data_IF_032077636657
#
_entry.id   IF_032077636657
#
_cell.length_a   1.000
_cell.length_b   1.000
_cell.length_c   1.000
_cell.angle_alpha   90.00
_cell.angle_beta   90.00
_cell.angle_gamma   90.00
#
_symmetry.space_group_name_H-M   'P 1'
#
loop_
_entity.id
_entity.type
_entity.pdbx_description
1 polymer ?
#
# COMPACT_ATOMS: atom_id res chain seq x y z
N UNK A 1 -4.26 23.22 -6.16
CA UNK A 1 -4.99 22.25 -6.12
C UNK A 1 -4.42 20.76 -6.69
N UNK A 2 -4.02 21.12 -8.34
CA UNK A 2 -3.63 19.74 -8.62
C UNK A 2 -2.03 19.41 -8.39
N UNK A 3 -1.50 20.03 -7.45
CA UNK A 3 -0.48 19.56 -6.80
C UNK A 3 -0.36 19.16 -5.19
N UNK A 4 -1.77 18.94 -4.75
CA UNK A 4 -2.05 18.34 -3.55
C UNK A 4 -3.06 16.73 -4.17
N UNK A 5 -3.13 17.10 -5.23
CA UNK A 5 -3.40 15.74 -5.91
C UNK A 5 -3.14 15.26 -6.12
N UNK A 6 -1.56 15.03 -6.78
CA UNK A 6 -0.59 14.43 -7.27
C UNK A 6 0.29 14.05 -6.55
N UNK A 7 0.38 15.33 -5.30
CA UNK A 7 1.15 14.51 -4.08
C UNK A 7 0.45 13.51 -3.52
N UNK A 8 -0.74 13.66 -3.20
CA UNK A 8 -1.80 13.10 -2.59
C UNK A 8 -1.69 11.27 -3.55
N UNK A 9 -1.56 11.55 -4.67
CA UNK A 9 -1.59 10.06 -5.76
C UNK A 9 -0.29 9.28 -5.52
N UNK A 10 0.41 10.01 -5.56
CA UNK A 10 2.33 9.65 -4.71
C UNK A 10 2.60 9.00 -3.39
N UNK A 11 1.94 9.45 -2.37
CA UNK A 11 1.82 9.07 -1.55
C UNK A 11 1.01 8.09 -1.19
N UNK A 12 0.13 7.68 -1.45
CA UNK A 12 -1.17 6.56 -1.86
C UNK A 12 -0.16 5.90 -2.28
N UNK A 13 0.67 6.14 -3.39
CA UNK A 13 1.37 4.57 -3.96
C UNK A 13 2.19 4.20 -3.19
N UNK A 14 3.11 4.72 -1.91
CA UNK A 14 3.65 4.66 -0.94
C UNK A 14 3.33 4.22 -0.36
N UNK A 15 2.40 4.20 0.73
CA UNK A 15 1.23 3.57 1.05
C UNK A 15 0.67 1.41 0.69
N UNK A 16 0.40 2.00 -0.16
CA UNK A 16 -0.05 0.78 -0.98
C UNK A 16 1.24 -0.11 -1.26
N UNK A 17 2.16 0.41 -1.98
CA UNK A 17 3.63 -0.69 -2.00
C UNK A 17 4.13 -1.03 -0.62
N UNK A 18 3.84 -0.06 0.81
CA UNK A 18 4.53 -0.84 1.44
C UNK A 18 3.75 -1.79 2.12
N UNK A 19 2.44 -1.76 2.06
CA UNK A 19 1.15 -2.62 3.18
C UNK A 19 0.69 -3.85 2.26
N UNK A 20 0.45 -3.48 1.23
CA UNK A 20 -0.06 -4.45 0.44
C UNK A 20 0.56 -6.05 0.31
N UNK A 21 1.76 -5.82 0.55
CA UNK A 21 2.90 -7.20 -0.14
C UNK A 21 2.56 -7.91 1.70
N UNK A 22 3.07 -7.35 2.61
CA UNK A 22 2.74 -7.76 3.63
C UNK A 22 1.89 -8.30 4.63
N UNK A 23 0.67 -7.59 4.10
CA UNK A 23 -1.23 -8.27 4.34
C UNK A 23 -1.49 -9.23 3.49
N UNK A 24 -0.85 -8.99 2.15
CA UNK A 24 -1.23 -10.40 1.49
C UNK A 24 -0.23 -11.69 2.00
N UNK A 25 1.19 -11.27 2.25
CA UNK A 25 1.49 -12.57 2.89
C UNK A 25 1.38 -12.85 4.19
N UNK A 26 0.59 -12.11 5.25
CA UNK A 26 0.36 -12.82 6.60
C UNK A 26 -1.07 -13.00 6.18
N UNK A 27 -2.01 -12.95 5.65
CA UNK A 27 -2.94 -13.79 5.57
C UNK A 27 -2.88 -15.14 5.02
N UNK A 28 -2.26 -14.76 3.64
CA UNK A 28 -1.82 -16.48 3.09
C UNK A 28 -1.10 -17.25 4.39
N UNK A 29 -0.70 -16.84 5.52
CA UNK A 29 0.29 -17.65 6.37
C UNK A 29 -0.99 -18.16 7.12
N UNK A 30 -1.85 -17.54 7.06
CA UNK A 30 -3.35 -18.24 8.02
C UNK A 30 -4.00 -19.05 7.16
N UNK A 31 -3.62 -19.13 5.58
CA UNK A 31 -4.42 -20.50 5.10
C UNK A 31 -2.70 -21.70 5.26
N UNK A 32 -1.95 -20.79 5.35
CA UNK A 32 -0.91 -22.49 5.30
C UNK A 32 -0.88 -23.00 6.41
N UNK A 33 -1.03 -22.67 7.72
CA UNK A 33 -1.46 -22.83 9.14
C UNK A 33 -2.31 -24.05 9.28
N UNK A 34 -3.73 -23.29 8.03
CA UNK A 34 -4.62 -24.35 8.20
C UNK A 34 -4.63 -25.41 7.69
N UNK A 35 -3.88 -25.69 6.86
CA UNK A 35 -3.40 -26.89 5.97
C UNK A 35 -2.62 -27.71 7.13
N UNK A 36 -1.26 -26.80 7.54
CA UNK A 36 -0.81 -27.63 8.72
C UNK A 36 -1.45 -28.21 9.74
N UNK A 37 -2.62 -27.61 10.38
CA UNK A 37 -3.72 -27.88 11.55
C UNK A 37 -4.74 -29.05 10.72
N UNK A 38 -4.76 -29.33 9.32
CA UNK A 38 -5.79 -30.13 8.70
C UNK A 38 -7.15 -29.98 9.41
N UNK A 39 -6.91 -28.44 9.16
CA UNK A 39 -8.38 -27.59 9.44
C UNK A 39 -9.34 -27.14 8.27
N UNK A 40 -7.99 -27.23 7.19
CA UNK A 40 -8.54 -26.49 6.06
C UNK A 40 -9.00 -25.18 5.28
N UNK A 41 -9.93 -25.19 4.68
CA UNK A 41 -10.79 -23.21 4.34
C UNK A 41 -11.35 -23.55 5.48
N UNK A 42 -11.93 -24.12 6.57
CA UNK A 42 -12.58 -23.95 7.42
C UNK A 42 -11.67 -22.76 8.79
N UNK A 43 -10.72 -23.64 8.87
CA UNK A 43 -9.53 -23.36 9.82
C UNK A 43 -9.20 -22.15 9.29
N UNK A 44 -9.44 -21.37 8.11
CA UNK A 44 -8.72 -20.41 7.43
C UNK A 44 -9.78 -18.87 7.72
N UNK A 45 -11.03 -19.75 7.71
CA UNK A 45 -11.72 -18.56 7.82
C UNK A 45 -11.96 -18.61 9.30
N UNK A 46 -11.76 -19.54 10.58
CA UNK A 46 -11.89 -19.48 11.84
C UNK A 46 -10.30 -18.01 12.07
N UNK A 47 -9.39 -18.41 11.43
CA UNK A 47 -8.40 -17.10 11.59
C UNK A 47 -8.66 -16.19 11.16
N UNK A 48 -8.98 -16.24 10.28
CA UNK A 48 -9.72 -14.84 9.49
C UNK A 48 -10.32 -13.80 10.74
N UNK A 49 -11.72 -14.73 10.93
CA UNK A 49 -12.85 -14.10 12.19
C UNK A 49 -11.83 -13.22 13.15
N UNK A 50 -10.91 -13.89 13.59
CA UNK A 50 -9.88 -13.86 14.93
C UNK A 50 -9.19 -12.01 14.80
N UNK A 51 -9.11 -11.72 13.45
CA UNK A 51 -8.36 -10.36 13.14
C UNK A 51 -9.02 -9.35 14.06
N UNK A 52 -10.20 -10.26 13.94
CA UNK A 52 -11.18 -8.08 14.76
C UNK A 52 -10.89 -8.15 16.56
N UNK A 53 -10.49 -9.41 16.92
CA UNK A 53 -9.84 -9.49 18.44
C UNK A 53 -8.65 -9.24 18.40
N UNK A 54 -7.97 -8.73 17.73
CA UNK A 54 -6.23 -8.50 17.71
C UNK A 54 -5.91 -7.64 18.96
N UNK A 55 -5.14 -7.68 19.87
CA UNK A 55 -4.63 -7.21 21.11
C UNK A 55 -3.94 -5.57 20.44
N UNK A 56 -3.45 -5.02 21.00
CA UNK A 56 -2.17 -4.13 20.33
C UNK A 56 -0.80 -4.18 20.67
N UNK A 57 -0.39 -5.80 21.18
CA UNK A 57 1.01 -5.89 21.12
C UNK A 57 1.01 -6.95 19.57
N UNK A 58 -0.06 -7.80 19.31
CA UNK A 58 -0.19 -7.73 18.29
C UNK A 58 -0.49 -7.06 16.92
N UNK A 59 -1.05 -6.28 17.16
CA UNK A 59 -1.09 -4.82 15.82
C UNK A 59 0.86 -3.90 15.77
N UNK A 60 1.43 -3.81 17.01
CA UNK A 60 2.12 -3.11 16.74
C UNK A 60 3.59 -4.17 16.48
N UNK A 61 3.55 -5.30 17.05
CA UNK A 61 4.19 -6.65 16.55
C UNK A 61 4.20 -6.61 14.29
N UNK A 62 2.96 -6.60 14.35
CA UNK A 62 2.49 -6.73 12.64
C UNK A 62 3.24 -5.15 11.93
N UNK A 63 3.02 -3.98 12.99
CA UNK A 63 2.90 -2.81 12.06
C UNK A 63 4.51 -2.67 12.05
N UNK A 64 5.63 -3.43 12.87
CA UNK A 64 7.12 -3.24 13.53
C UNK A 64 7.62 -4.04 12.21
N UNK A 65 6.75 -4.83 11.60
CA UNK A 65 7.21 -5.99 10.55
C UNK A 65 6.73 -5.37 8.90
N UNK A 66 5.49 -4.54 9.10
CA UNK A 66 5.39 -3.91 8.01
C UNK A 66 7.01 -2.60 7.28
N UNK A 67 6.74 -2.42 8.62
CA UNK A 67 8.27 -1.58 8.49
C UNK A 67 9.80 -1.63 8.45
N UNK A 68 10.58 -2.89 8.55
CA UNK A 68 11.01 -3.80 8.14
C UNK A 68 11.05 -4.13 6.73
N UNK A 69 9.80 -4.74 6.55
CA UNK A 69 9.86 -4.97 4.93
C UNK A 69 9.86 -3.63 3.93
N UNK A 70 9.64 -2.57 4.63
CA UNK A 70 8.67 -1.30 3.47
C UNK A 70 10.19 -0.65 3.13
N UNK A 71 10.43 -0.37 2.21
CA UNK A 71 11.67 0.95 1.19
C UNK A 71 11.29 1.86 2.44
N UNK A 72 10.23 2.42 2.74
CA UNK A 72 9.57 3.64 3.02
C UNK A 72 9.90 3.73 5.13
N UNK A 73 10.47 3.75 5.59
CA UNK A 73 10.89 4.12 7.24
C UNK A 73 9.85 5.45 8.26
N UNK A 74 8.92 6.25 7.24
CA UNK A 74 8.26 7.15 7.62
C UNK A 74 6.93 7.15 7.27
N UNK A 75 6.45 5.82 7.68
CA UNK A 75 5.07 5.31 7.05
C UNK A 75 4.05 6.39 7.89
N UNK A 76 3.92 6.50 9.29
CA UNK A 76 3.12 7.01 10.03
C UNK A 76 3.20 8.48 9.66
N UNK A 77 4.72 9.56 9.22
CA UNK A 77 3.92 10.57 8.43
C UNK A 77 3.40 10.31 6.89
N UNK A 78 3.75 9.41 6.06
CA UNK A 78 3.42 9.76 4.62
C UNK A 78 1.38 9.38 4.93
N UNK A 79 1.44 8.53 5.65
CA UNK A 79 -0.23 8.28 6.24
C UNK A 79 -0.90 9.71 6.54
N UNK A 80 -0.17 10.59 7.67
CA UNK A 80 -0.73 11.90 8.16
C UNK A 80 -0.89 12.89 7.06
N UNK A 81 0.03 13.15 6.39
CA UNK A 81 0.42 13.58 5.09
C UNK A 81 -1.12 13.17 3.71
N UNK A 82 -1.68 11.96 3.69
CA UNK A 82 -2.54 11.63 2.78
C UNK A 82 -3.74 11.87 3.35
N UNK A 83 -3.87 11.98 4.59
CA UNK A 83 -5.02 12.64 5.11
C UNK A 83 -5.11 13.97 5.32
N UNK A 84 -4.71 14.79 5.90
CA UNK A 84 -4.44 16.25 5.77
C UNK A 84 -4.74 16.45 4.46
N UNK A 85 -3.97 16.23 3.00
CA UNK A 85 -4.34 16.47 1.74
C UNK A 85 -5.72 15.84 1.00
N UNK A 86 -6.19 14.60 1.80
CA UNK A 86 -7.86 14.20 1.30
C UNK A 86 -8.91 15.36 2.00
N UNK A 87 -8.24 15.75 3.17
CA UNK A 87 -8.94 16.86 4.21
C UNK A 87 -9.03 18.16 2.71
N UNK A 88 -8.07 18.84 3.40
CA UNK A 88 -7.50 20.09 2.46
C UNK A 88 -7.99 20.32 0.89
N UNK A 89 -8.19 19.27 0.44
CA UNK A 89 -8.90 18.60 -0.82
C UNK A 89 -10.33 18.93 -1.16
N UNK A 90 -11.03 18.52 -0.03
CA UNK A 90 -12.39 18.59 0.18
C UNK A 90 -12.59 19.77 0.53
N UNK A 91 -12.20 20.94 1.62
CA UNK A 91 -12.02 22.02 2.25
C UNK A 91 -11.91 23.01 1.42
N UNK A 92 -11.16 22.55 0.29
CA UNK A 92 -10.66 23.73 -0.51
C UNK A 92 -11.56 24.69 -0.73
N UNK A 93 -13.29 24.23 -1.25
CA UNK A 93 -14.15 25.56 -1.73
C UNK A 93 -14.82 25.89 -0.54
N UNK A 94 -14.57 25.78 0.62
CA UNK A 94 -14.89 26.26 1.82
C UNK A 94 -13.98 27.53 2.76
N UNK A 95 -12.28 27.19 2.17
CA UNK A 95 -11.61 27.64 2.64
C UNK A 95 -11.58 29.15 3.02
N UNK A 96 -12.55 29.84 2.53
CA UNK A 96 -12.89 30.94 3.52
C UNK A 96 -13.75 31.50 4.56
N UNK A 97 -14.24 30.06 4.89
CA UNK A 97 -15.59 29.75 6.17
C UNK A 97 -15.08 29.15 6.78
N UNK A 98 -14.00 28.15 7.19
CA UNK A 98 -13.37 27.59 8.34
C UNK A 98 -12.04 27.95 8.36
N UNK A 99 -11.61 28.69 9.71
CA UNK A 99 -10.50 29.01 9.86
C UNK A 99 -9.74 28.12 10.27
N UNK A 100 -10.10 26.95 11.71
CA UNK A 100 -9.39 26.02 12.30
C UNK A 100 -10.23 24.38 11.82
N UNK A 101 -9.42 23.76 11.55
CA UNK A 101 -10.25 22.27 11.79
C UNK A 101 -9.26 21.43 12.72
N UNK A 102 -9.90 20.53 14.26
CA UNK A 102 -9.38 20.44 15.03
C UNK A 102 -10.07 18.84 14.69
N UNK A 103 -9.38 17.64 13.96
CA UNK A 103 -9.94 16.23 13.66
C UNK A 103 -8.88 15.65 13.99
N UNK A 104 -9.26 14.55 14.57
CA UNK A 104 -9.39 13.32 14.88
C UNK A 104 -9.36 12.36 14.05
N UNK A 105 -8.06 11.96 13.91
CA UNK A 105 -8.44 10.45 12.54
C UNK A 105 -7.48 9.24 13.64
N UNK A 106 -7.46 8.03 12.99
CA UNK A 106 -6.92 6.90 13.31
C UNK A 106 -5.34 6.98 13.17
N UNK A 107 -4.91 6.75 14.35
CA UNK A 107 -3.39 5.92 14.01
C UNK A 107 -3.60 5.50 13.04
N UNK A 108 -1.61 5.35 12.66
CA UNK A 108 -1.08 4.59 11.41
C UNK A 108 -1.69 3.46 11.81
N UNK A 109 -1.72 2.48 13.20
CA UNK A 109 -1.65 1.37 13.53
C UNK A 109 -2.97 0.91 13.49
N UNK A 110 -3.77 1.93 14.37
CA UNK A 110 -5.47 1.18 13.85
C UNK A 110 -5.85 1.41 12.54
N UNK A 111 -5.10 2.03 11.46
CA UNK A 111 -5.22 2.03 9.97
C UNK A 111 -4.78 0.61 9.31
N UNK A 112 -3.60 0.44 10.17
CA UNK A 112 -3.33 -1.16 9.28
C UNK A 112 -4.37 -2.59 10.14
N UNK A 113 -4.41 -2.08 11.15
CA UNK A 113 -5.75 -2.64 12.20
C UNK A 113 -6.81 -3.04 11.07
N UNK A 114 -6.80 -2.12 10.77
CA UNK A 114 -8.53 -2.19 9.74
C UNK A 114 -8.72 -2.40 8.53
N UNK A 115 -6.77 -2.12 8.01
CA UNK A 115 -6.80 -2.82 7.11
C UNK A 115 -6.98 -4.28 6.74
N UNK A 116 -6.15 -5.35 7.96
CA UNK A 116 -6.30 -6.80 8.07
C UNK A 116 -7.71 -6.70 8.25
N UNK A 117 -8.26 -6.32 9.28
CA UNK A 117 -9.97 -6.61 9.25
C UNK A 117 -11.01 -6.05 7.93
N UNK A 118 -10.67 -5.48 6.90
CA UNK A 118 -10.99 -5.30 5.90
C UNK A 118 -11.23 -6.02 4.82
N UNK A 119 -9.59 -6.49 4.58
CA UNK A 119 -9.04 -7.73 4.20
C UNK A 119 -9.67 -9.05 4.44
N UNK A 120 -9.55 -9.28 5.53
CA UNK A 120 -9.77 -10.45 6.28
C UNK A 120 -11.16 -11.17 5.93
N UNK A 121 -12.21 -10.28 5.90
CA UNK A 121 -13.89 -9.58 5.54
C UNK A 121 -13.97 -10.29 4.04
N UNK A 122 -12.93 -9.66 3.44
CA UNK A 122 -12.67 -9.84 1.73
C UNK A 122 -12.45 -11.82 1.37
N UNK A 123 -11.28 -11.84 2.42
CA UNK A 123 -11.12 -13.02 2.22
C UNK A 123 -11.38 -14.14 2.53
N UNK A 124 -12.32 -13.96 3.82
CA UNK A 124 -13.40 -14.93 4.13
C UNK A 124 -14.36 -15.53 3.29
N UNK A 125 -14.59 -14.56 2.52
CA UNK A 125 -15.84 -14.56 1.61
C UNK A 125 -14.86 -15.31 -0.20
N UNK A 126 -13.97 -15.19 0.04
CA UNK A 126 -13.37 -15.61 -1.04
C UNK A 126 -12.32 -16.44 -1.05
N UNK A 127 -12.70 -17.57 -0.04
CA UNK A 127 -11.73 -18.63 0.69
C UNK A 127 -11.00 -19.00 -0.56
N UNK A 128 -11.59 -19.81 -1.32
CA UNK A 128 -11.34 -20.09 -2.83
C UNK A 128 -9.98 -19.84 -3.50
N UNK A 129 -9.32 -18.48 -3.51
CA UNK A 129 -8.40 -17.94 -3.93
C UNK A 129 -7.29 -18.12 -3.30
N UNK A 130 -6.97 -18.68 -2.20
CA UNK A 130 -5.94 -19.01 -1.42
C UNK A 130 -5.92 -20.47 -1.18
N UNK A 131 -6.71 -21.23 -2.20
CA UNK A 131 -6.54 -22.62 -2.37
C UNK A 131 -5.64 -22.90 -2.71
N UNK A 132 -4.80 -24.16 -2.85
CA UNK A 132 -3.12 -24.44 -3.02
C UNK A 132 -3.37 -26.03 -3.23
N UNK A 133 -4.34 -26.22 -4.16
CA UNK A 133 -4.43 -28.12 -4.19
C UNK A 133 -3.15 -28.43 -5.28
N UNK A 134 -2.84 -29.37 -5.75
CA UNK A 134 -1.82 -29.72 -6.53
C UNK A 134 -2.63 -29.84 -7.75
N UNK A 135 -4.20 -29.87 -8.30
CA UNK A 135 -4.33 -30.18 -9.65
C UNK A 135 -4.69 -28.75 -9.71
N UNK A 136 -4.34 -27.42 -9.24
CA UNK A 136 -4.24 -26.02 -9.91
C UNK A 136 -3.24 -26.05 -10.54
N UNK A 137 -3.01 -25.27 -12.25
CA UNK A 137 -1.96 -25.06 -12.70
C UNK A 137 -1.27 -24.00 -12.35
N UNK A 138 0.02 -24.33 -12.13
CA UNK A 138 0.75 -22.48 -11.88
C UNK A 138 0.17 -21.55 -12.12
N UNK A 139 -0.30 -21.59 -13.87
CA UNK A 139 -0.13 -19.97 -14.09
C UNK A 139 -1.70 -19.76 -13.30
N UNK A 140 -3.12 -20.44 -12.60
CA UNK A 140 -4.07 -20.07 -12.29
C UNK A 140 -3.74 -19.60 -10.97
N UNK A 141 -2.61 -20.38 -10.39
CA UNK A 141 -2.69 -20.24 -8.81
C UNK A 141 -1.62 -18.65 -9.34
N UNK A 142 -0.83 -18.70 -10.21
CA UNK A 142 -0.23 -17.15 -10.17
C UNK A 142 -1.73 -16.03 -10.71
N UNK A 143 -2.61 -16.31 -11.13
CA UNK A 143 -3.66 -15.11 -11.62
C UNK A 143 -4.49 -15.14 -9.95
N UNK A 144 -4.84 -15.96 -9.31
CA UNK A 144 -5.08 -15.93 -8.09
C UNK A 144 -4.43 -14.84 -7.19
N UNK A 145 -3.26 -15.25 -7.29
CA UNK A 145 -2.37 -14.16 -6.55
C UNK A 145 -2.36 -13.02 -6.95
N UNK A 146 -2.67 -12.87 -8.58
CA UNK A 146 -3.20 -11.29 -9.13
C UNK A 146 -4.09 -10.63 -8.76
N UNK A 147 -5.86 -11.59 -8.45
CA UNK A 147 -6.51 -10.88 -8.54
C UNK A 147 -6.91 -11.11 -6.40
N UNK A 148 -5.60 -11.21 -5.38
CA UNK A 148 -5.52 -10.96 -3.96
C UNK A 148 -4.86 -9.60 -3.99
N UNK A 149 -3.96 -9.64 -5.02
CA UNK A 149 -3.36 -8.33 -4.52
C UNK A 149 -3.91 -7.08 -5.26
N UNK A 150 -4.52 -7.40 -6.29
CA UNK A 150 -5.29 -6.10 -6.79
C UNK A 150 -6.28 -6.01 -6.04
N UNK A 151 -7.28 -6.64 -5.31
CA UNK A 151 -8.23 -6.51 -4.40
C UNK A 151 -7.84 -5.62 -3.25
N UNK A 152 -6.78 -6.76 -2.26
CA UNK A 152 -6.11 -5.88 -1.42
C UNK A 152 -5.93 -4.44 -1.76
N UNK A 153 -4.75 -4.12 -2.80
CA UNK A 153 -4.88 -2.49 -3.09
C UNK A 153 -6.17 -1.68 -3.19
N UNK A 154 -7.18 -2.19 -3.76
CA UNK A 154 -8.13 -1.50 -3.63
C UNK A 154 -9.16 -1.41 -2.16
N UNK A 155 -9.23 -2.33 -1.26
CA UNK A 155 -9.38 -2.28 -0.07
C UNK A 155 -8.41 -1.35 0.90
N UNK A 156 -7.40 -1.16 0.60
CA UNK A 156 -6.65 -0.18 1.26
C UNK A 156 -6.93 0.75 0.99
N UNK A 157 -6.85 1.33 -0.45
CA UNK A 157 -7.61 2.47 -0.79
C UNK A 157 -9.00 2.68 0.02
N UNK A 158 -9.88 2.34 -0.39
CA UNK A 158 -11.42 2.61 0.46
C UNK A 158 -10.81 2.88 2.11
N UNK A 159 -10.03 2.06 3.01
CA UNK A 159 -9.73 2.06 4.41
C UNK A 159 -9.48 3.01 4.54
N UNK A 160 -8.34 3.88 3.95
CA UNK A 160 -7.75 5.57 3.79
C UNK A 160 -8.86 6.83 3.90
N UNK A 161 -9.63 6.51 2.87
CA UNK A 161 -11.27 7.24 2.70
C UNK A 161 -12.22 7.27 3.73
N UNK A 162 -11.91 6.07 4.71
CA UNK A 162 -12.84 5.52 5.73
C UNK A 162 -12.02 6.13 6.70
N UNK A 163 -10.54 6.11 7.13
CA UNK A 163 -10.40 7.03 8.02
C UNK A 163 -10.33 8.08 7.75
N UNK A 164 -11.21 8.83 6.84
CA UNK A 164 -10.97 10.16 6.69
C UNK A 164 -12.12 10.89 7.28
N UNK A 165 -12.72 11.22 8.35
CA UNK A 165 -13.84 11.94 8.86
C UNK A 165 -14.46 12.98 7.82
N UNK A 166 -15.05 12.57 7.15
CA UNK A 166 -15.84 13.41 5.82
C UNK A 166 -17.07 13.73 6.35
N UNK A 167 -17.83 13.00 7.52
CA UNK A 167 -19.03 13.57 7.75
C UNK A 167 -19.03 14.96 9.03
N UNK A 168 -17.83 14.49 9.63
CA UNK A 168 -17.44 16.01 10.44
C UNK A 168 -17.01 16.90 10.39
N UNK A 169 -16.05 16.65 8.38
CA UNK A 169 -15.93 17.96 7.62
C UNK A 169 -17.01 18.48 7.85
N UNK A 170 -18.05 17.99 6.96
CA UNK A 170 -19.20 18.58 6.32
C UNK A 170 -20.29 19.34 7.82
N UNK A 171 -20.51 18.42 8.62
CA UNK A 171 -20.92 18.89 9.73
C UNK A 171 -20.44 20.84 10.36
N UNK A 172 -18.58 20.64 10.29
CA UNK A 172 -17.99 21.36 10.66
C UNK A 172 -18.75 22.79 9.84
N UNK A 173 -18.49 22.92 8.23
CA UNK A 173 -19.35 23.83 7.29
C UNK A 173 -20.36 24.24 7.42
N UNK A 174 -21.24 23.16 7.62
CA UNK A 174 -22.69 23.42 7.86
C UNK A 174 -23.09 24.55 9.17
N UNK A 175 -22.00 24.39 10.44
CA UNK A 175 -22.20 24.88 11.50
C UNK A 175 -21.60 26.57 11.24
N UNK A 176 -20.56 26.29 10.60
CA UNK A 176 -19.93 27.74 10.52
C UNK A 176 -20.92 28.35 9.29
N UNK A 177 -21.37 27.99 8.41
CA UNK A 177 -22.14 28.35 7.55
C UNK A 177 -23.36 29.56 8.45
N UNK A 178 -24.26 28.43 9.43
CA UNK A 178 -25.11 29.22 10.24
C UNK A 178 -24.60 30.16 11.42
N UNK A 179 -23.05 30.31 11.58
CA UNK A 179 -22.68 31.21 12.30
C UNK A 179 -22.57 32.40 11.54
N UNK A 180 -21.89 32.32 10.32
CA UNK A 180 -21.47 33.69 9.76
C UNK A 180 -22.78 34.14 9.22
N UNK A 181 -23.88 33.43 9.18
CA UNK A 181 -25.28 34.23 8.87
C UNK A 181 -25.90 35.41 10.11
N UNK A 182 -25.25 34.85 11.24
CA UNK A 182 -25.30 35.32 12.51
C UNK A 182 -24.52 36.64 13.16
N UNK A 183 -23.46 36.28 13.06
CA UNK A 183 -22.51 37.96 12.96
C UNK A 183 -21.62 38.29 12.38
N UNK A 184 -22.40 39.27 11.88
CA UNK A 184 -22.20 40.77 11.38
C UNK A 184 -21.77 41.13 13.01
N UNK A 185 -20.42 41.35 13.43
CA UNK A 185 -19.96 42.18 14.30
C UNK A 185 -18.68 41.83 14.04
N UNK A 186 -17.59 43.33 13.87
CA UNK A 186 -16.75 44.07 13.84
C UNK A 186 -15.80 43.60 15.09
N UNK A 187 -14.35 43.61 14.80
CA UNK A 187 -13.72 44.12 15.29
C UNK A 187 -12.03 43.48 15.61
N UNK A 188 -11.34 44.99 14.74
CA UNK A 188 -9.87 45.18 14.64
C UNK A 188 -9.26 44.83 15.93
N UNK A 189 -7.96 44.45 16.41
CA UNK A 189 -7.27 44.78 17.84
C UNK A 189 -6.38 43.43 17.76
N UNK A 190 -5.31 43.44 17.59
CA UNK A 190 -3.62 43.42 18.81
C UNK A 190 -4.11 42.47 19.99
N UNK A 191 -3.41 40.81 19.58
CA UNK A 191 -1.65 41.26 20.55
C UNK A 191 -1.52 39.57 20.46
N UNK A 192 0.38 39.70 20.23
CA UNK A 192 0.74 38.34 20.66
C UNK A 192 0.58 38.21 22.62
N UNK A 193 0.64 36.41 23.11
CA UNK A 193 1.40 36.25 24.03
C UNK A 193 1.36 34.58 24.12
N UNK A 194 2.93 34.19 23.96
CA UNK A 194 3.43 32.73 24.33
C UNK A 194 2.60 32.09 25.62
N UNK A 195 2.24 31.26 26.01
CA UNK A 195 2.99 30.07 26.72
C UNK A 195 2.36 28.77 26.45
N UNK A 196 3.53 27.76 26.49
CA UNK A 196 3.55 26.17 26.36
C UNK A 196 2.54 25.69 27.26
N UNK A 197 1.96 24.23 27.18
CA UNK A 197 2.19 23.48 27.59
C UNK A 197 1.22 22.28 26.99
N UNK A 198 1.95 21.22 27.05
CA UNK A 198 1.24 19.36 25.90
C UNK A 198 0.03 19.29 26.42
N UNK A 199 -0.40 19.54 25.20
CA UNK A 199 -1.73 18.02 25.00
C UNK A 199 -1.01 17.55 23.62
N UNK A 200 -1.09 16.09 23.12
CA UNK A 200 -1.41 15.61 21.31
C UNK A 200 -2.84 15.86 21.00
N UNK A 201 -2.87 17.30 20.40
CA UNK A 201 -4.19 17.83 19.71
C UNK A 201 -3.48 18.24 18.53
N UNK A 202 -3.51 17.38 17.36
CA UNK A 202 -3.01 18.37 15.98
C UNK A 202 -3.69 19.22 15.75
N UNK A 203 -3.17 20.56 15.95
CA UNK A 203 -4.31 22.02 15.65
C UNK A 203 -3.54 22.03 14.12
N UNK A 204 -4.05 22.25 13.39
CA UNK A 204 -4.12 22.50 11.48
C UNK A 204 -3.93 24.01 11.68
N UNK A 205 -3.13 24.62 12.21
CA UNK A 205 -3.22 26.16 11.60
C UNK A 205 -3.17 26.49 10.24
N UNK A 206 -4.03 26.62 9.68
CA UNK A 206 -4.11 27.84 7.84
C UNK A 206 -2.98 28.82 7.49
N UNK A 207 -1.72 28.71 8.17
CA UNK A 207 -0.44 29.54 7.91
C UNK A 207 -0.01 29.56 6.17
N UNK A 208 -0.83 30.73 5.40
CA UNK A 208 -0.30 30.72 4.16
C UNK A 208 0.95 31.51 4.29
N UNK A 209 1.84 30.77 3.24
CA UNK A 209 3.04 31.78 3.27
C UNK A 209 3.50 30.78 2.08
N UNK A 210 2.79 31.58 0.30
CA UNK A 210 3.54 31.88 -0.32
C UNK A 210 3.06 32.84 -1.42
N UNK A 211 3.63 34.18 -0.76
CA UNK A 211 3.49 35.23 -1.70
C UNK A 211 4.20 34.62 -3.07
N UNK A 212 3.56 34.62 -3.99
CA UNK A 212 3.77 34.94 -5.36
C UNK A 212 4.73 36.21 -6.04
N UNK A 213 6.06 36.54 -5.71
CA UNK A 213 6.60 38.03 -6.38
C UNK A 213 6.61 37.75 -7.78
N UNK A 214 5.56 37.78 -8.59
CA UNK A 214 6.12 38.06 -10.13
C UNK A 214 6.30 39.36 -10.11
N UNK A 215 7.69 39.86 -10.52
CA UNK A 215 8.26 40.63 -11.24
C UNK A 215 9.72 41.02 -11.26
N UNK A 216 10.60 40.96 -12.60
CA UNK A 216 11.39 40.79 -13.14
C UNK A 216 12.37 39.97 -13.55
N UNK A 217 12.44 39.42 -14.44
CA UNK A 217 13.53 39.09 -15.45
C UNK A 217 13.11 38.67 -16.58
N UNK A 218 12.87 39.55 -18.09
CA UNK A 218 13.29 39.72 -19.21
C UNK A 218 14.46 39.78 -19.54
N UNK A 219 16.04 39.37 -19.54
CA UNK A 219 16.46 39.02 -20.70
C UNK A 219 17.75 38.59 -20.83
N UNK A 220 18.24 37.88 -21.88
CA UNK A 220 19.47 37.36 -22.47
C UNK A 220 20.06 35.90 -21.81
N UNK A 221 20.05 35.22 -22.81
CA UNK A 221 21.20 34.29 -23.32
C UNK A 221 21.88 33.09 -22.36
N UNK A 222 21.19 32.01 -23.25
CA UNK A 222 22.44 31.01 -23.51
C UNK A 222 23.61 30.66 -22.07
N UNK A 223 23.33 29.31 -21.40
CA UNK A 223 23.84 27.95 -21.41
C UNK A 223 23.19 26.58 -21.46
N UNK A 224 23.98 25.65 -22.00
CA UNK A 224 23.34 24.28 -21.42
C UNK A 224 23.94 24.01 -19.87
N UNK A 225 22.81 23.17 -19.07
CA UNK A 225 23.30 22.47 -18.40
C UNK A 225 22.10 21.72 -17.61
N UNK A 226 20.94 21.50 -18.13
CA UNK A 226 19.76 20.60 -17.80
C UNK A 226 20.02 19.48 -18.54
N UNK A 227 20.85 18.75 -19.40
CA UNK A 227 20.53 17.74 -20.09
C UNK A 227 21.67 16.53 -19.40
N UNK A 228 21.87 16.23 -17.98
CA UNK A 228 22.97 15.92 -17.33
C UNK A 228 21.93 15.06 -16.38
N UNK A 229 20.82 15.70 -15.96
CA UNK A 229 19.82 15.09 -14.20
C UNK A 229 18.87 14.52 -15.30
N UNK A 230 18.44 14.54 -16.28
CA UNK A 230 17.67 13.73 -17.07
C UNK A 230 18.19 12.94 -17.69
N UNK A 231 19.72 12.96 -18.32
CA UNK A 231 20.27 12.15 -18.34
C UNK A 231 20.63 10.78 -17.39
N UNK A 232 21.02 11.16 -16.13
CA UNK A 232 21.15 10.53 -15.10
C UNK A 232 20.28 9.15 -14.58
N UNK A 233 18.50 9.96 -14.78
CA UNK A 233 17.26 9.55 -14.14
C UNK A 233 17.23 8.28 -15.46
N UNK A 234 17.29 8.47 -16.90
CA UNK A 234 17.07 7.46 -17.34
C UNK A 234 18.07 6.58 -17.55
N UNK A 235 19.30 6.67 -17.32
CA UNK A 235 20.83 5.59 -17.35
C UNK A 235 20.24 4.79 -16.29
N UNK A 236 19.92 5.73 -14.86
CA UNK A 236 19.54 4.64 -13.72
C UNK A 236 18.32 3.94 -14.11
N UNK A 237 17.26 4.14 -14.56
CA UNK A 237 16.08 3.32 -14.79
C UNK A 237 16.44 2.11 -15.92
N UNK A 238 17.25 2.70 -17.17
CA UNK A 238 17.71 1.53 -17.84
C UNK A 238 18.62 0.17 -17.66
N UNK A 239 19.80 1.06 -16.76
CA UNK A 239 20.89 0.19 -15.72
C UNK A 239 19.73 -1.00 -15.04
N UNK A 240 18.47 -0.63 -14.34
CA UNK A 240 17.92 -1.00 -13.16
C UNK A 240 16.84 -2.33 -14.69
N UNK A 241 16.63 -1.89 -15.29
CA UNK A 241 15.70 -2.55 -16.25
C UNK A 241 16.70 -3.36 -17.04
N UNK A 242 17.82 -3.62 -17.39
CA UNK A 242 18.84 -4.32 -18.14
C UNK A 242 19.31 -5.41 -17.28
N UNK A 243 19.20 -5.19 -15.73
CA UNK A 243 20.06 -5.49 -14.60
C UNK A 243 18.76 -7.02 -14.18
N UNK A 244 17.38 -6.44 -14.56
CA UNK A 244 16.42 -7.32 -14.18
C UNK A 244 16.15 -8.16 -15.52
N UNK A 245 16.17 -7.83 -16.49
CA UNK A 245 16.05 -8.59 -17.56
C UNK A 245 17.24 -9.45 -17.63
N UNK A 246 18.67 -9.55 -17.33
CA UNK A 246 19.88 -10.33 -17.37
C UNK A 246 19.32 -11.10 -16.51
N UNK A 247 18.74 -10.58 -15.07
CA UNK A 247 18.30 -11.60 -13.97
C UNK A 247 17.45 -12.75 -14.61
N UNK A 248 16.51 -11.95 -15.16
CA UNK A 248 15.34 -13.38 -15.97
C UNK A 248 15.68 -14.34 -17.02
N UNK A 249 16.74 -13.95 -17.81
CA UNK A 249 17.18 -14.27 -18.68
C UNK A 249 18.28 -15.82 -18.03
N UNK A 250 19.13 -15.46 -17.22
CA UNK A 250 19.85 -16.21 -16.73
C UNK A 250 18.92 -17.53 -15.55
N UNK A 251 17.78 -16.77 -15.35
CA UNK A 251 16.89 -18.06 -14.65
C UNK A 251 16.34 -18.76 -15.66
N UNK A 252 15.93 -18.06 -16.95
CA UNK A 252 15.59 -19.23 -18.05
C UNK A 252 16.49 -20.19 -18.64
N UNK A 253 17.72 -19.69 -18.67
CA UNK A 253 18.81 -20.44 -18.96
C UNK A 253 18.99 -22.02 -17.69
N UNK A 254 19.14 -21.46 -16.84
CA UNK A 254 19.24 -22.10 -15.65
C UNK A 254 17.77 -23.38 -15.63
N UNK A 255 17.06 -23.08 -15.93
CA UNK A 255 15.82 -24.01 -16.28
C UNK A 255 15.54 -25.27 -17.37
N UNK A 256 16.33 -24.54 -18.55
CA UNK A 256 16.91 -25.06 -19.80
C UNK A 256 17.61 -26.20 -19.47
N UNK A 257 18.86 -25.46 -18.88
CA UNK A 257 20.48 -26.75 -18.82
C UNK A 257 19.63 -27.62 -17.22
N UNK A 258 18.77 -27.49 -16.17
CA UNK A 258 18.27 -28.03 -15.76
C UNK A 258 16.91 -29.51 -16.37
N UNK A 259 16.11 -29.10 -17.35
CA UNK A 259 15.45 -29.69 -18.22
C UNK A 259 16.58 -30.45 -19.24
N UNK A 260 17.21 -30.45 -19.66
CA UNK A 260 18.46 -30.99 -20.53
C UNK A 260 19.16 -32.00 -19.44
N UNK A 261 19.59 -31.85 -18.29
CA UNK A 261 19.96 -32.96 -18.07
C UNK A 261 19.13 -33.84 -17.23
N UNK A 262 17.62 -33.95 -17.12
CA UNK A 262 16.81 -34.93 -16.83
C UNK A 262 16.30 -35.39 -17.63
N UNK A 263 16.28 -35.22 -19.25
CA UNK A 263 15.96 -35.89 -20.51
C UNK A 263 16.86 -37.14 -20.71
N UNK A 264 18.22 -36.50 -20.23
CA UNK A 264 19.17 -38.07 -20.19
C UNK A 264 19.43 -39.23 -19.90
N UNK A 265 19.21 -39.03 -18.61
CA UNK A 265 18.70 -39.99 -17.68
C UNK A 265 17.14 -40.63 -17.85
N UNK A 266 16.93 -40.01 -18.50
CA UNK A 266 15.61 -40.91 -18.76
C UNK A 266 15.42 -41.87 -20.32
N UNK A 267 16.79 -41.96 -20.97
CA UNK A 267 16.84 -43.03 -22.01
C UNK A 267 17.64 -43.80 -21.72
N UNK A 268 18.36 -44.30 -20.61
CA UNK A 268 19.18 -45.67 -20.33
C UNK A 268 18.42 -46.40 -19.12
N UNK A 269 17.13 -46.37 -19.07
CA UNK A 269 16.08 -47.16 -18.17
C UNK A 269 15.40 -47.81 -18.89
N UNK A 270 15.27 -47.69 -20.51
CA UNK A 270 14.15 -48.29 -21.63
C UNK A 270 15.04 -49.74 -22.02
N UNK A 271 16.34 -49.76 -22.54
CA UNK A 271 16.95 -51.20 -22.94
C UNK A 271 16.93 -52.15 -21.96
N UNK A 272 16.47 -52.10 -20.97
CA UNK A 272 16.66 -53.54 -20.09
C UNK A 272 15.41 -54.31 -20.24
N UNK A 273 14.14 -54.65 -20.42
CA UNK A 273 13.25 -54.93 -20.07
C UNK A 273 12.96 -56.18 -21.42
N UNK A 274 13.64 -56.53 -22.25
CA UNK A 274 13.21 -57.26 -23.42
C UNK A 274 14.17 -58.23 -24.00
N UNK A 275 15.59 -58.56 -22.53
CA UNK A 275 15.81 -60.02 -22.88
C UNK A 275 15.32 -61.10 -22.18
N UNK A 276 14.29 -61.01 -20.81
CA UNK A 276 13.96 -62.12 -20.43
C UNK A 276 13.04 -63.03 -20.42
N UNK A 277 12.60 -62.87 -21.58
CA UNK A 277 10.98 -63.84 -21.80
C UNK A 277 11.44 -65.30 -23.05
N UNK A 278 12.71 -65.48 -23.38
CA UNK A 278 13.13 -66.80 -24.12
C UNK A 278 14.61 -67.92 -23.72
N UNK A 279 14.03 -68.18 -22.48
CA UNK A 279 14.65 -69.43 -21.78
C UNK A 279 13.46 -70.17 -20.60
N UNK A 280 12.37 -70.56 -21.00
CA UNK A 280 11.93 -71.30 -20.33
C UNK A 280 10.59 -71.82 -20.93
N UNK A 281 10.43 -72.88 -22.02
CA UNK A 281 9.61 -73.79 -22.24
C UNK A 281 10.43 -75.07 -22.93
N UNK A 282 10.25 -76.37 -22.93
CA UNK A 282 10.59 -77.56 -23.52
C UNK A 282 10.15 -77.27 -24.97
#
# INVERSE_FOLDING_TARGET
MQAFIDTKKEYMHYILDSITIPIAEKINSFYLQSIEDKSGLKGFQIKLNNIKNWNNLIIEEEYSNILKNSKYKNLDKIYKLIIINSIKIKIYEFKNKIDNIDLKFPSIKDFIHKCYYNVALWAWKNPFLFFTNKNLRHSEIQNNYNIIEKNIKKIIKNTITECTPIDYIIEQIDVDNNNITNNNINYDDIKDDDNTSNNDDTILELNNDYEYNNNNFINNNQNNNNKSFLQTGLNTAISVITRNTNRLNRFINNENENENENENENENENENENENENENEN
#
